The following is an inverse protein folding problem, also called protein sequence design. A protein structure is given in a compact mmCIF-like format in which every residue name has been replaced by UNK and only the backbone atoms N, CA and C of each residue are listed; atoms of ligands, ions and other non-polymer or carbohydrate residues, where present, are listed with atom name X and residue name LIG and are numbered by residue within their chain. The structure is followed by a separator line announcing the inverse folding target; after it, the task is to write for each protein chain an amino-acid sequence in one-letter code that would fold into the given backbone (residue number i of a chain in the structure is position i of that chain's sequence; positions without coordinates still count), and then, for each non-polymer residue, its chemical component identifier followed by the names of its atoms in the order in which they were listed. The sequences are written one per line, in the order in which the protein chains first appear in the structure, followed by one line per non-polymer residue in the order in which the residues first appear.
data_IF_549355901458
#
_entry.id   IF_549355901458
#
_cell.length_a   1.000
_cell.length_b   1.000
_cell.length_c   1.000
_cell.angle_alpha   90.00
_cell.angle_beta   90.00
_cell.angle_gamma   90.00
#
_symmetry.space_group_name_H-M   'P 1'
#
loop_
_entity.id
_entity.type
_entity.pdbx_description
1 polymer ?
#
# COMPACT_ATOMS: atom_id res chain seq x y z
N UNK A 1 62.91 15.67 -25.18
CA UNK A 1 61.81 15.94 -24.47
C UNK A 1 60.77 16.12 -25.85
N UNK A 2 60.21 15.01 -26.15
CA UNK A 2 59.53 14.82 -27.50
C UNK A 2 57.80 15.44 -27.21
N UNK A 3 57.56 17.09 -27.58
CA UNK A 3 56.35 17.32 -27.20
C UNK A 3 54.90 16.22 -27.44
N UNK A 4 54.46 16.24 -26.77
CA UNK A 4 52.97 15.80 -27.30
C UNK A 4 52.24 16.36 -27.92
N UNK A 5 51.63 16.10 -29.34
CA UNK A 5 50.62 17.22 -30.03
C UNK A 5 49.68 17.55 -29.52
N UNK A 6 49.21 18.36 -29.76
CA UNK A 6 48.18 19.51 -28.82
C UNK A 6 46.43 18.52 -29.26
N UNK A 7 46.39 17.81 -30.17
CA UNK A 7 45.47 17.08 -30.44
C UNK A 7 44.91 15.87 -29.18
N UNK A 8 46.55 15.23 -29.17
CA UNK A 8 46.24 13.82 -28.59
C UNK A 8 45.57 14.39 -26.72
N UNK A 9 46.36 15.98 -26.81
CA UNK A 9 45.49 16.18 -24.93
C UNK A 9 44.21 16.41 -25.04
N UNK A 10 43.75 17.18 -26.52
CA UNK A 10 41.96 17.00 -26.38
C UNK A 10 41.48 15.79 -26.76
N UNK A 11 41.75 15.25 -27.57
CA UNK A 11 41.23 13.64 -27.73
C UNK A 11 40.91 13.13 -26.15
N UNK A 12 41.97 12.80 -25.30
CA UNK A 12 41.95 12.34 -24.37
C UNK A 12 41.25 12.84 -23.17
N UNK A 13 41.35 14.37 -23.17
CA UNK A 13 40.51 15.06 -22.21
C UNK A 13 38.67 15.02 -22.74
N UNK A 14 38.38 14.88 -24.34
CA UNK A 14 37.19 14.19 -24.91
C UNK A 14 37.11 12.64 -24.12
N UNK A 15 37.63 11.77 -23.88
CA UNK A 15 37.93 10.51 -23.25
C UNK A 15 37.30 10.26 -22.45
N UNK A 16 37.91 11.32 -21.44
CA UNK A 16 38.09 10.94 -20.05
C UNK A 16 36.51 11.70 -19.70
N UNK A 17 36.26 12.83 -20.55
CA UNK A 17 34.50 13.78 -20.30
C UNK A 17 33.62 12.60 -20.65
N UNK A 18 34.10 11.60 -21.63
CA UNK A 18 33.08 10.35 -22.01
C UNK A 18 32.64 9.56 -21.14
N UNK A 19 33.93 8.73 -20.01
CA UNK A 19 34.30 7.91 -19.41
C UNK A 19 33.43 8.50 -17.96
N UNK A 20 32.93 9.94 -17.54
CA UNK A 20 32.62 10.50 -16.36
C UNK A 20 31.06 10.20 -16.69
N UNK A 21 30.57 9.91 -18.11
CA UNK A 21 29.36 9.54 -18.49
C UNK A 21 28.87 8.48 -18.22
N UNK A 22 29.48 7.70 -17.85
CA UNK A 22 29.09 6.06 -16.76
C UNK A 22 27.97 6.09 -15.72
N UNK A 23 26.79 6.62 -16.25
CA UNK A 23 26.00 6.94 -15.50
C UNK A 23 25.29 5.58 -14.40
N UNK A 24 25.94 5.74 -12.99
CA UNK A 24 25.52 4.45 -12.40
C UNK A 24 24.32 4.01 -12.59
N UNK A 25 23.83 3.26 -13.16
CA UNK A 25 22.87 2.89 -13.55
C UNK A 25 21.94 2.26 -12.21
N UNK A 26 21.15 3.30 -11.46
CA UNK A 26 20.57 2.49 -10.25
C UNK A 26 19.47 1.35 -11.06
N UNK A 27 19.64 0.62 -10.43
CA UNK A 27 18.49 -0.69 -10.15
C UNK A 27 17.44 -0.47 -10.52
N UNK A 28 16.36 -1.42 -11.49
CA UNK A 28 15.61 -0.77 -11.90
C UNK A 28 14.43 -0.66 -10.67
N UNK A 29 14.47 -1.82 -9.06
CA UNK A 29 13.86 -1.34 -8.35
C UNK A 29 14.13 -0.07 -7.59
N UNK A 30 15.41 0.74 -7.25
CA UNK A 30 15.70 1.84 -6.70
C UNK A 30 15.30 2.86 -7.86
N UNK A 31 15.32 2.90 -9.06
CA UNK A 31 14.52 4.41 -9.81
C UNK A 31 12.99 3.96 -9.26
N UNK A 32 12.49 2.44 -9.58
CA UNK A 32 11.03 2.80 -8.96
C UNK A 32 10.53 3.43 -7.60
N UNK A 33 11.41 2.55 -6.89
CA UNK A 33 11.37 3.18 -5.24
C UNK A 33 11.35 4.38 -4.82
N UNK A 34 12.09 5.76 -5.64
CA UNK A 34 12.29 6.75 -5.78
C UNK A 34 11.65 7.61 -6.52
N UNK A 35 10.77 7.05 -7.67
CA UNK A 35 9.75 7.63 -8.01
C UNK A 35 8.35 7.75 -6.76
N UNK A 36 8.17 6.56 -6.87
CA UNK A 36 7.24 6.21 -5.95
C UNK A 36 7.01 7.22 -4.63
N UNK A 37 8.31 7.47 -4.14
CA UNK A 37 9.05 8.04 -2.82
C UNK A 37 8.43 9.57 -3.32
N UNK A 38 8.52 10.22 -4.57
CA UNK A 38 8.80 11.64 -4.71
C UNK A 38 7.42 11.90 -5.40
N UNK A 39 6.45 10.92 -5.90
CA UNK A 39 4.94 11.24 -6.03
C UNK A 39 4.03 10.98 -4.43
N UNK A 40 3.82 12.53 -4.28
CA UNK A 40 2.80 12.92 -2.87
C UNK A 40 1.25 12.17 -3.45
N UNK A 41 0.38 12.30 -4.37
CA UNK A 41 -0.55 11.84 -4.09
C UNK A 41 -0.73 9.86 -4.08
N UNK A 42 0.24 9.20 -4.70
CA UNK A 42 0.62 8.43 -4.56
C UNK A 42 0.69 7.32 -3.19
N UNK A 43 1.52 8.42 -2.02
CA UNK A 43 1.71 8.08 -0.96
C UNK A 43 0.59 8.71 -0.20
N UNK A 44 -0.09 9.47 -0.69
CA UNK A 44 -0.96 9.96 0.54
C UNK A 44 -1.85 8.34 0.16
N UNK A 45 -2.43 8.09 -0.82
CA UNK A 45 -3.43 6.52 -1.25
C UNK A 45 -2.67 5.71 -0.83
N UNK A 46 -1.61 5.51 -0.44
CA UNK A 46 -1.10 4.05 0.10
C UNK A 46 -0.80 4.44 1.34
N UNK A 47 -0.97 5.69 1.98
CA UNK A 47 -1.00 5.62 3.47
C UNK A 47 -2.68 5.52 4.11
N UNK A 48 -3.51 6.32 3.50
CA UNK A 48 -4.83 6.25 3.22
C UNK A 48 -5.15 4.31 3.38
N UNK A 49 -5.24 3.31 2.32
CA UNK A 49 -4.97 1.68 2.04
C UNK A 49 -4.24 1.77 3.18
N UNK A 50 -3.65 1.76 4.04
CA UNK A 50 -2.60 1.14 5.35
C UNK A 50 -3.24 1.43 6.36
N UNK A 51 -3.63 2.98 6.67
CA UNK A 51 -4.21 3.00 7.52
C UNK A 51 -5.99 2.41 7.56
N UNK A 52 -6.75 2.31 6.68
CA UNK A 52 -7.93 1.28 6.71
C UNK A 52 -7.73 -0.07 6.95
N UNK A 53 -6.61 -0.64 5.98
CA UNK A 53 -6.23 -1.92 6.33
C UNK A 53 -5.69 -2.45 7.68
N UNK A 54 -5.14 -1.70 8.28
CA UNK A 54 -4.81 -1.84 9.78
C UNK A 54 -5.44 -1.57 10.55
N UNK A 55 -6.42 -0.79 10.83
CA UNK A 55 -7.69 -1.06 11.57
C UNK A 55 -8.70 -1.88 10.90
N UNK A 56 -8.99 -2.18 9.89
CA UNK A 56 -9.85 -3.57 9.71
C UNK A 56 -9.02 -4.66 10.47
N UNK A 57 -7.68 -5.17 10.18
CA UNK A 57 -7.09 -6.44 10.74
C UNK A 57 -6.85 -5.99 12.18
N UNK A 58 -6.79 -5.15 12.74
CA UNK A 58 -7.29 -4.39 14.31
C UNK A 58 -8.77 -4.61 14.84
N UNK A 59 -9.40 -4.72 13.91
CA UNK A 59 -10.68 -4.80 14.27
C UNK A 59 -11.40 -5.58 15.98
N UNK A 60 -11.01 -6.96 15.68
CA UNK A 60 -10.96 -7.42 17.09
C UNK A 60 -10.09 -7.41 18.43
N UNK A 61 -9.20 -6.59 18.30
CA UNK A 61 -8.53 -6.24 19.22
C UNK A 61 -9.43 -4.29 19.80
N UNK A 62 -9.49 -3.96 18.23
CA UNK A 62 -10.60 -2.60 18.69
C UNK A 62 -11.64 -2.95 19.32
N UNK A 63 -12.47 -3.65 19.23
CA UNK A 63 -13.99 -4.20 19.67
C UNK A 63 -13.78 -4.56 21.05
N UNK A 64 -12.80 -5.37 21.73
CA UNK A 64 -12.75 -5.66 22.45
C UNK A 64 -11.71 -4.33 23.97
N UNK A 65 -11.54 -3.62 23.07
CA UNK A 65 -11.06 -2.34 24.02
C UNK A 65 -12.25 -1.14 23.96
N UNK A 66 -13.01 -1.10 23.30
CA UNK A 66 -14.64 -0.52 22.56
C UNK A 66 -15.27 -1.21 23.82
N UNK A 67 -15.42 -2.68 24.30
CA UNK A 67 -16.08 -3.17 24.86
C UNK A 67 -17.17 -3.34 24.63
N UNK A 68 -17.64 -3.39 23.07
CA UNK A 68 -18.80 -3.28 21.99
C UNK A 68 -18.15 -4.78 20.98
N UNK A 69 -19.74 -5.42 21.00
CA UNK A 69 -19.42 -6.63 20.20
C UNK A 69 -20.58 -6.21 19.12
N UNK A 70 -19.55 -6.41 18.09
CA UNK A 70 -20.67 -5.85 16.40
C UNK A 70 -21.56 -6.89 16.16
N UNK A 71 -22.20 -7.67 16.54
CA UNK A 71 -23.54 -8.11 16.48
C UNK A 71 -24.61 -8.07 17.76
N UNK A 72 -24.18 -7.62 18.78
CA UNK A 72 -25.45 -7.18 19.71
C UNK A 72 -26.09 -6.66 19.61
N UNK A 73 -27.21 -6.51 19.87
CA UNK A 73 -28.35 -5.79 19.47
C UNK A 73 -28.47 -5.04 20.98
N UNK A 74 -28.93 -3.69 20.70
CA UNK A 74 -29.33 -2.96 21.82
C UNK A 74 -30.56 -2.24 21.41
N UNK A 75 -32.10 -2.33 21.34
CA UNK A 75 -32.80 -1.53 20.73
C UNK A 75 -33.20 -1.06 21.47
N UNK A 76 -32.70 -0.74 22.76
CA UNK A 76 -32.95 0.64 23.74
C UNK A 76 -32.00 1.82 23.50
N UNK A 77 -31.13 1.16 22.26
CA UNK A 77 -29.90 2.33 22.60
C UNK A 77 -30.10 2.18 20.54
N UNK A 78 -31.02 2.22 19.62
CA UNK A 78 -31.28 2.45 18.34
C UNK A 78 -30.75 3.82 17.76
N UNK A 79 -30.18 4.05 17.02
CA UNK A 79 -30.35 5.43 16.46
C UNK A 79 -29.40 6.22 16.86
N UNK A 80 -27.88 5.60 17.47
CA UNK A 80 -27.30 6.18 18.79
C UNK A 80 -26.89 7.39 18.12
N UNK A 81 -26.97 8.65 18.05
CA UNK A 81 -25.44 9.63 17.74
C UNK A 81 -24.35 9.41 17.89
N UNK A 82 -23.99 9.82 17.25
CA UNK A 82 -22.42 9.86 16.67
C UNK A 82 -21.28 10.15 18.11
N UNK A 83 -20.15 9.55 18.53
CA UNK A 83 -19.52 9.38 19.45
C UNK A 83 -20.29 8.90 20.78
N UNK A 84 -21.53 8.20 21.17
CA UNK A 84 -22.10 7.86 22.27
C UNK A 84 -21.44 6.37 22.40
N UNK A 85 -20.99 6.38 23.87
CA UNK A 85 -20.71 5.24 24.55
C UNK A 85 -19.94 3.80 23.83
N UNK A 86 -18.79 4.23 23.54
CA UNK A 86 -17.82 2.98 22.83
C UNK A 86 -18.06 3.16 21.42
N UNK A 87 -19.27 3.69 20.44
CA UNK A 87 -19.41 3.98 19.51
C UNK A 87 -19.88 5.48 18.58
N UNK A 88 -18.35 5.38 17.85
CA UNK A 88 -17.76 6.53 17.21
C UNK A 88 -18.94 6.57 16.21
N UNK A 89 -19.38 6.06 15.82
CA UNK A 89 -19.92 6.21 14.56
C UNK A 89 -21.55 5.90 14.58
N UNK A 90 -21.75 5.87 16.28
CA UNK A 90 -23.38 5.40 16.42
C UNK A 90 -24.09 4.01 15.76
N UNK A 91 -25.19 3.84 16.43
CA UNK A 91 -25.91 2.78 16.12
C UNK A 91 -26.83 2.47 14.48
N UNK A 92 -27.22 1.56 14.30
CA UNK A 92 -27.98 1.00 13.34
C UNK A 92 -29.55 1.04 13.72
N UNK A 93 -30.57 0.81 13.34
CA UNK A 93 -31.95 0.21 13.61
C UNK A 93 -31.90 -0.60 15.11
N UNK A 94 -30.96 -1.51 14.91
CA UNK A 94 -31.25 -2.88 15.75
C UNK A 94 -30.15 -2.06 16.75
N UNK A 95 -29.80 -1.34 16.98
CA UNK A 95 -28.80 -0.58 18.21
C UNK A 95 -27.48 -1.59 17.91
N UNK A 96 -27.04 -1.68 16.78
CA UNK A 96 -25.44 -2.19 16.51
C UNK A 96 -24.78 -1.36 16.05
N UNK A 97 -23.63 -1.57 16.77
CA UNK A 97 -22.38 -0.82 16.40
C UNK A 97 -22.21 -0.20 15.09
N UNK A 98 -22.44 0.80 14.34
CA UNK A 98 -21.83 0.82 13.35
C UNK A 98 -19.99 0.74 12.61
N UNK A 99 -19.21 1.27 13.44
CA UNK A 99 -17.78 1.74 13.59
C UNK A 99 -16.98 0.01 13.49
N UNK A 100 -17.27 -1.22 14.69
CA UNK A 100 -17.15 -2.25 14.96
C UNK A 100 -17.83 -3.19 13.42
N UNK A 101 -18.52 -2.81 12.74
CA UNK A 101 -18.84 -3.54 11.73
C UNK A 101 -18.22 -2.91 10.27
N UNK A 102 -18.07 -1.70 10.20
CA UNK A 102 -17.37 -1.65 8.87
C UNK A 102 -16.08 -2.42 9.10
N UNK A 103 -15.06 -2.01 10.45
CA UNK A 103 -13.77 -2.23 10.51
C UNK A 103 -13.83 -4.31 10.00
N UNK A 104 -14.43 -4.84 10.64
CA UNK A 104 -14.86 -6.55 10.63
C UNK A 104 -15.37 -6.70 8.79
N UNK A 105 -16.40 -5.89 8.40
CA UNK A 105 -16.86 -5.90 7.16
C UNK A 105 -15.24 -5.49 6.08
N UNK A 106 -14.54 -4.97 6.70
CA UNK A 106 -12.92 -4.34 5.75
C UNK A 106 -12.06 -5.78 6.07
N UNK A 107 -11.90 -6.38 6.82
CA UNK A 107 -11.28 -7.46 7.52
C UNK A 107 -11.54 -8.55 6.23
N UNK A 108 -13.01 -8.88 6.27
CA UNK A 108 -13.60 -9.96 5.30
C UNK A 108 -12.76 -9.57 3.85
N UNK A 109 -13.39 -8.13 3.44
CA UNK A 109 -13.33 -7.42 1.94
C UNK A 109 -11.63 -7.41 1.98
N UNK A 110 -10.59 -7.58 2.52
CA UNK A 110 -9.11 -7.82 2.42
C UNK A 110 -8.86 -8.97 2.29
N UNK A 111 -9.39 -10.24 3.25
CA UNK A 111 -9.53 -11.28 3.19
C UNK A 111 -9.64 -11.81 1.28
N UNK A 112 -10.91 -11.86 0.94
CA UNK A 112 -11.68 -11.79 -0.20
C UNK A 112 -10.60 -11.20 -1.44
N UNK A 113 -10.42 -10.07 -1.25
CA UNK A 113 -9.08 -9.21 -2.18
C UNK A 113 -7.88 -10.25 -2.13
N UNK A 114 -7.65 -10.28 -0.88
CA UNK A 114 -5.75 -11.17 -0.89
C UNK A 114 -6.09 -12.38 -1.84
N UNK A 115 -6.97 -12.75 -1.11
CA UNK A 115 -7.15 -14.44 -1.95
C UNK A 115 -7.44 -14.65 -3.57
N UNK A 116 -8.25 -13.48 -3.62
CA UNK A 116 -8.67 -13.47 -4.85
C UNK A 116 -7.04 -13.46 -6.27
N UNK A 117 -6.42 -12.56 -5.29
CA UNK A 117 -5.17 -12.49 -6.14
C UNK A 117 -4.19 -13.19 -6.14
N UNK A 118 -3.84 -14.34 -5.02
CA UNK A 118 -3.32 -15.36 -5.02
C UNK A 118 -3.66 -16.27 -5.95
N UNK A 119 -4.80 -16.33 -6.02
CA UNK A 119 -5.33 -17.65 -7.13
C UNK A 119 -5.06 -16.84 -8.49
N UNK A 120 -4.97 -15.82 -8.85
CA UNK A 120 -4.96 -14.77 -10.47
C UNK A 120 -3.19 -14.84 -10.56
N UNK A 121 -2.54 -15.10 -9.63
CA UNK A 121 -1.21 -14.92 -9.55
C UNK A 121 -0.82 -16.83 -10.07
N UNK A 122 -1.63 -17.52 -8.88
CA UNK A 122 -1.20 -18.67 -9.29
C UNK A 122 -1.89 -19.50 -10.98
N UNK A 123 -2.91 -18.94 -11.03
CA UNK A 123 -3.21 -19.44 -12.39
C UNK A 123 -2.84 -18.69 -13.35
N UNK A 124 -2.50 -17.49 -13.61
CA UNK A 124 -1.73 -16.43 -14.48
C UNK A 124 -0.14 -17.00 -14.42
N UNK A 125 0.20 -17.31 -13.87
CA UNK A 125 1.92 -18.00 -13.58
C UNK A 125 1.80 -19.64 -14.78
N UNK A 126 1.00 -20.15 -14.15
CA UNK A 126 0.90 -21.45 -14.55
C UNK A 126 0.23 -21.49 -16.42
N UNK A 127 -0.60 -20.62 -16.28
CA UNK A 127 -1.02 -20.81 -17.54
C UNK A 127 0.10 -20.00 -18.42
N UNK A 128 0.98 -19.05 -18.09
CA UNK A 128 1.71 -18.20 -18.65
C UNK A 128 3.23 -19.24 -19.02
N UNK A 129 3.97 -20.29 -18.13
CA UNK A 129 4.65 -20.87 -18.36
C UNK A 129 4.23 -22.16 -19.22
N UNK A 130 2.91 -22.88 -19.52
CA UNK A 130 2.75 -23.41 -20.12
C UNK A 130 2.63 -22.84 -21.62
N UNK A 131 1.96 -21.61 -21.45
CA UNK A 131 2.04 -20.98 -23.28
C UNK A 131 3.52 -20.14 -23.78
N UNK A 132 4.35 -19.76 -22.46
CA UNK A 132 5.62 -19.55 -22.83
C UNK A 132 6.85 -20.45 -23.36
N UNK A 133 6.68 -22.13 -23.43
CA UNK A 133 7.43 -22.53 -24.02
C UNK A 133 6.58 -22.91 -25.06
#
# INVERSE_FOLDING_TARGET
MKAIPKQKKKIRALEVREVDHYHVSLNMWQRGLRRLQRDRPTLTAILIVLLFATLSLLAPVISEVLQVDPNEQDLRNNYAPLFSDGRPLGTDELGRDHFSRLLYGGRISLGIAFSAAVLTLGIGVAVGVVAGF
#
